data_IF_260973848287
#
_entry.id   IF_260973848287
#
_cell.length_a   1.000
_cell.length_b   1.000
_cell.length_c   1.000
_cell.angle_alpha   90.00
_cell.angle_beta   90.00
_cell.angle_gamma   90.00
#
_symmetry.space_group_name_H-M   'P 1'
#
loop_
_entity.id
_entity.type
_entity.pdbx_description
1 polymer ?
#
# COMPACT_ATOMS: atom_id res chain seq x y z
N UNK A 1 7.40 13.25 -45.58
CA UNK A 1 7.24 13.60 -44.03
C UNK A 1 7.80 12.19 -43.53
N UNK A 2 8.73 11.96 -42.34
CA UNK A 2 9.14 10.85 -42.30
C UNK A 2 8.56 10.88 -40.75
N UNK A 3 7.57 9.77 -40.76
CA UNK A 3 7.24 8.97 -39.58
C UNK A 3 8.22 7.92 -38.81
N UNK A 4 8.29 9.04 -37.59
CA UNK A 4 8.96 9.09 -36.61
C UNK A 4 8.29 7.72 -35.59
N UNK A 5 9.04 6.36 -36.39
CA UNK A 5 8.63 5.13 -35.82
C UNK A 5 10.13 5.32 -33.95
N UNK A 6 9.36 5.58 -33.36
CA UNK A 6 9.34 5.57 -31.50
C UNK A 6 10.28 4.13 -31.36
N UNK A 7 11.03 4.16 -31.95
CA UNK A 7 11.78 2.84 -31.11
C UNK A 7 11.52 2.33 -29.71
N UNK A 8 10.38 1.33 -29.22
CA UNK A 8 10.58 0.66 -27.78
C UNK A 8 11.86 0.09 -27.87
N UNK A 9 12.81 0.81 -27.20
CA UNK A 9 14.25 -0.10 -26.66
C UNK A 9 13.89 -0.85 -25.21
N UNK A 10 13.02 -1.93 -25.69
CA UNK A 10 13.09 -3.07 -25.09
C UNK A 10 14.49 -3.55 -24.56
N UNK A 11 14.72 -3.43 -23.08
CA UNK A 11 15.78 -3.38 -22.77
C UNK A 11 16.01 -4.65 -21.72
N UNK A 12 16.84 -5.57 -21.30
CA UNK A 12 16.46 -6.72 -21.28
C UNK A 12 16.12 -7.04 -19.62
N UNK A 13 15.34 -7.74 -19.42
CA UNK A 13 15.01 -8.05 -18.07
C UNK A 13 15.54 -8.61 -17.02
N UNK A 14 16.62 -7.60 -16.28
CA UNK A 14 17.65 -8.54 -15.69
C UNK A 14 16.44 -8.32 -14.21
N UNK A 15 15.66 -9.63 -13.35
CA UNK A 15 15.08 -9.77 -12.23
C UNK A 15 16.14 -9.29 -11.19
N UNK A 16 16.15 -7.88 -11.01
CA UNK A 16 17.31 -7.25 -10.23
C UNK A 16 16.38 -7.88 -8.41
N UNK A 17 17.92 -8.74 -7.82
CA UNK A 17 17.50 -8.64 -6.50
C UNK A 17 16.95 -8.10 -5.84
N UNK A 18 15.67 -8.01 -5.36
CA UNK A 18 14.88 -7.10 -4.72
C UNK A 18 15.93 -6.52 -3.45
N UNK A 19 16.82 -5.60 -3.04
CA UNK A 19 17.33 -5.54 -2.17
C UNK A 19 16.41 -4.95 -1.16
N UNK A 20 17.07 -5.80 0.08
CA UNK A 20 16.14 -5.92 1.56
C UNK A 20 16.45 -4.49 2.35
N UNK A 21 16.44 -3.66 2.64
CA UNK A 21 16.69 -2.12 3.85
C UNK A 21 16.28 -2.74 4.93
N UNK A 22 16.95 -2.67 5.74
CA UNK A 22 16.35 -2.69 7.37
C UNK A 22 15.63 -1.33 7.69
N UNK A 23 14.71 -1.08 8.57
CA UNK A 23 13.96 -0.39 9.09
C UNK A 23 14.72 1.19 9.68
N UNK A 24 15.50 0.53 10.57
CA UNK A 24 16.87 1.64 10.95
C UNK A 24 17.57 2.16 10.02
N UNK A 25 17.74 1.99 8.86
CA UNK A 25 18.13 2.63 7.65
C UNK A 25 17.51 3.29 6.60
N UNK A 26 16.16 3.14 6.68
CA UNK A 26 15.45 3.74 5.82
C UNK A 26 15.21 4.90 6.92
N UNK A 27 14.50 5.16 8.19
CA UNK A 27 14.39 6.09 8.97
C UNK A 27 15.74 7.12 9.14
N UNK A 28 16.92 6.73 9.43
CA UNK A 28 18.15 7.54 8.92
C UNK A 28 17.82 8.30 7.61
N UNK A 29 18.09 7.13 6.38
CA UNK A 29 17.79 8.01 5.54
C UNK A 29 16.76 9.03 5.14
N UNK A 30 15.55 9.01 5.77
CA UNK A 30 14.74 9.83 5.98
C UNK A 30 14.77 11.25 6.95
N UNK A 31 15.43 11.20 7.63
CA UNK A 31 15.81 11.88 8.64
C UNK A 31 17.36 13.36 7.50
N UNK A 32 17.99 11.99 7.60
CA UNK A 32 18.81 13.12 6.48
C UNK A 32 18.22 13.88 5.58
N UNK A 33 17.02 13.94 4.63
CA UNK A 33 16.38 14.36 3.35
C UNK A 33 15.44 15.23 4.83
N UNK A 34 14.73 15.26 5.50
CA UNK A 34 14.09 16.32 6.67
C UNK A 34 14.56 16.69 7.42
N UNK A 35 15.58 16.63 7.89
CA UNK A 35 16.41 17.29 9.30
C UNK A 35 17.28 18.03 8.83
N UNK A 36 18.04 17.71 7.56
CA UNK A 36 19.82 17.84 7.31
C UNK A 36 18.99 18.91 5.74
N UNK A 37 18.35 18.68 5.23
CA UNK A 37 17.70 19.45 4.10
C UNK A 37 18.34 19.00 2.96
N UNK A 38 18.83 17.89 2.75
CA UNK A 38 19.53 17.50 1.69
C UNK A 38 18.52 17.16 0.98
N UNK A 39 18.60 16.92 -0.62
CA UNK A 39 17.75 17.41 -2.13
C UNK A 39 17.82 15.14 -1.72
N UNK A 40 16.56 14.61 -2.26
CA UNK A 40 16.60 13.46 -2.20
C UNK A 40 17.22 12.86 -3.43
N UNK A 41 17.67 13.55 -4.48
CA UNK A 41 18.39 13.61 -5.37
C UNK A 41 19.72 12.92 -4.80
N UNK A 42 20.57 14.04 -3.97
CA UNK A 42 21.46 13.89 -3.16
C UNK A 42 21.66 12.91 -2.53
N UNK A 43 20.74 12.15 -1.53
CA UNK A 43 20.52 11.34 -0.35
C UNK A 43 20.21 10.18 -1.14
N UNK A 44 19.76 10.38 -2.13
CA UNK A 44 20.13 8.89 -3.26
C UNK A 44 21.28 8.73 -4.03
N UNK A 45 21.97 9.02 -4.21
CA UNK A 45 23.00 8.84 -4.63
C UNK A 45 24.55 8.40 -3.77
N UNK A 46 24.38 9.37 -2.44
CA UNK A 46 25.01 9.22 -1.63
C UNK A 46 24.78 7.80 -0.60
N UNK A 47 23.41 7.03 -0.31
CA UNK A 47 22.86 5.96 -0.28
C UNK A 47 22.84 4.74 -0.98
N UNK A 48 23.02 4.81 -2.10
CA UNK A 48 23.10 4.08 -3.35
C UNK A 48 21.22 3.50 -3.43
N UNK A 49 20.48 4.67 -3.22
CA UNK A 49 19.04 4.00 -2.94
C UNK A 49 18.65 5.36 -4.19
N UNK A 50 17.45 4.31 -5.16
CA UNK A 50 16.90 5.48 -6.23
C UNK A 50 15.75 6.01 -5.41
N UNK A 51 16.05 6.78 -6.03
CA UNK A 51 14.95 8.48 -6.02
C UNK A 51 13.56 8.65 -5.59
N UNK A 52 12.99 7.58 -6.25
CA UNK A 52 11.69 7.33 -6.30
C UNK A 52 10.88 6.27 -4.84
N UNK A 53 12.25 5.45 -4.35
CA UNK A 53 12.23 4.55 -3.37
C UNK A 53 12.53 5.43 -2.16
N UNK A 54 12.96 6.41 -1.94
CA UNK A 54 13.77 7.36 -0.80
C UNK A 54 11.96 8.33 -0.68
N UNK A 55 11.42 8.59 -2.28
CA UNK A 55 10.50 9.45 -1.73
C UNK A 55 8.94 8.76 -1.28
N UNK A 56 9.00 7.59 -1.41
CA UNK A 56 8.18 6.92 -0.76
C UNK A 56 8.35 6.52 0.68
N UNK A 57 9.93 6.36 0.97
CA UNK A 57 10.09 5.93 2.43
C UNK A 57 9.59 7.80 3.38
N UNK A 58 10.00 9.19 2.64
CA UNK A 58 9.81 9.71 3.08
C UNK A 58 8.29 10.91 3.44
N UNK A 59 7.49 9.79 2.78
CA UNK A 59 6.09 9.90 2.72
C UNK A 59 5.23 8.82 3.47
N UNK A 60 5.80 7.76 3.89
CA UNK A 60 5.79 6.32 4.64
C UNK A 60 5.63 6.70 5.59
N UNK A 61 6.98 7.75 6.26
CA UNK A 61 7.48 7.97 7.58
C UNK A 61 6.67 9.57 8.38
N UNK A 62 6.40 10.10 7.26
CA UNK A 62 5.54 10.93 7.35
C UNK A 62 4.23 10.96 7.67
N UNK A 63 3.27 9.74 6.62
CA UNK A 63 2.06 9.69 7.27
C UNK A 63 2.02 8.74 9.01
N UNK A 64 2.65 7.50 8.66
CA UNK A 64 2.78 6.84 10.18
C UNK A 64 4.06 6.40 10.45
N UNK A 65 4.74 7.17 11.31
CA UNK A 65 6.03 6.95 12.05
C UNK A 65 5.52 5.07 12.82
N UNK A 66 4.86 4.61 13.24
CA UNK A 66 4.91 3.56 14.12
C UNK A 66 4.23 2.20 13.18
N UNK A 67 3.73 2.64 11.82
CA UNK A 67 3.36 1.47 11.49
C UNK A 67 4.49 1.85 9.80
N UNK A 68 5.45 2.74 9.73
CA UNK A 68 5.89 3.05 8.56
C UNK A 68 7.04 1.68 7.91
N UNK A 69 7.05 1.40 6.97
CA UNK A 69 7.39 -0.01 5.98
C UNK A 69 6.20 -1.02 6.17
N UNK A 70 5.38 -1.27 6.06
CA UNK A 70 4.94 -2.89 5.96
C UNK A 70 5.28 -3.59 4.90
N UNK A 71 6.18 -4.64 5.23
CA UNK A 71 6.61 -4.91 3.83
C UNK A 71 5.80 -5.58 2.89
N UNK A 72 6.36 -5.73 1.56
CA UNK A 72 5.74 -5.83 0.65
C UNK A 72 4.67 -6.71 0.76
N UNK A 73 3.64 -6.74 0.89
CA UNK A 73 2.37 -8.04 0.90
C UNK A 73 1.49 -7.74 2.24
N UNK A 74 2.49 -6.86 3.15
CA UNK A 74 2.07 -6.98 4.94
C UNK A 74 0.56 -6.12 4.65
N UNK A 75 -0.41 -6.33 4.84
CA UNK A 75 -1.49 -5.20 4.77
C UNK A 75 -1.31 -4.90 6.38
N UNK A 76 -1.06 -3.48 6.12
CA UNK A 76 -1.60 -3.17 7.60
C UNK A 76 -2.24 -3.33 8.48
N UNK A 77 -2.30 -3.60 9.98
CA UNK A 77 -3.19 -4.26 10.98
C UNK A 77 -4.52 -3.84 10.57
N UNK A 78 -4.54 -2.23 10.63
CA UNK A 78 -5.72 -1.20 10.32
C UNK A 78 -6.53 -1.85 8.98
N UNK A 79 -5.57 -2.25 8.42
CA UNK A 79 -6.33 -2.57 6.99
C UNK A 79 -7.00 -4.16 6.85
N UNK A 80 -6.14 -4.67 8.22
CA UNK A 80 -6.77 -6.48 7.90
C UNK A 80 -7.96 -6.26 9.12
N UNK A 81 -7.87 -5.55 9.90
CA UNK A 81 -9.07 -5.23 11.20
C UNK A 81 -10.73 -4.37 10.00
N UNK A 82 -10.25 -3.87 9.12
CA UNK A 82 -11.19 -3.33 8.67
C UNK A 82 -11.94 -4.52 7.30
N UNK A 83 -11.11 -5.72 6.61
CA UNK A 83 -11.23 -6.29 6.22
C UNK A 83 -12.53 -7.39 6.68
N UNK A 84 -12.02 -7.61 7.91
CA UNK A 84 -12.44 -8.68 9.15
C UNK A 84 -13.58 -7.86 9.64
N UNK A 85 -13.58 -6.44 9.48
CA UNK A 85 -15.09 -5.90 10.07
C UNK A 85 -16.16 -5.99 8.85
N UNK A 86 -15.78 -5.51 7.58
CA UNK A 86 -16.68 -5.52 6.34
C UNK A 86 -17.34 -6.91 6.54
N UNK A 87 -16.41 -8.43 6.27
CA UNK A 87 -17.14 -9.85 6.62
C UNK A 87 -18.22 -9.81 7.34
N UNK A 88 -17.73 -9.21 8.87
CA UNK A 88 -18.72 -9.80 9.69
C UNK A 88 -19.87 -8.81 9.33
N UNK A 89 -19.73 -7.61 8.89
CA UNK A 89 -20.96 -6.84 8.77
C UNK A 89 -21.79 -7.20 7.42
N UNK A 90 -20.85 -7.51 6.54
CA UNK A 90 -21.32 -8.57 5.33
C UNK A 90 -22.37 -9.49 5.60
N UNK A 91 -21.71 -10.66 6.37
CA UNK A 91 -22.56 -11.92 6.92
C UNK A 91 -23.67 -11.61 7.91
N UNK A 92 -23.33 -10.58 9.04
CA UNK A 92 -24.61 -9.78 9.33
C UNK A 92 -26.72 -9.50 8.85
N UNK A 93 -25.56 -8.71 7.54
CA UNK A 93 -26.70 -7.82 6.96
C UNK A 93 -27.50 -9.17 6.53
N UNK A 94 -26.88 -10.31 6.10
CA UNK A 94 -27.59 -11.60 5.14
C UNK A 94 -28.11 -11.92 5.82
N UNK A 95 -27.93 -12.52 7.48
CA UNK A 95 -28.51 -13.16 8.36
C UNK A 95 -30.23 -12.24 8.42
N UNK A 96 -29.62 -10.87 8.82
CA UNK A 96 -31.05 -10.04 9.10
C UNK A 96 -31.89 -10.07 7.70
N UNK A 97 -31.35 -9.94 6.34
CA UNK A 97 -32.21 -10.08 5.31
C UNK A 97 -33.02 -11.27 5.67
N UNK A 98 -32.51 -12.47 5.40
CA UNK A 98 -32.72 -13.41 5.27
C UNK A 98 -34.46 -13.58 6.45
N UNK A 99 -34.15 -13.44 7.63
CA UNK A 99 -34.75 -13.17 8.92
C UNK A 99 -35.74 -12.39 8.71
N UNK A 100 -35.57 -11.58 7.97
CA UNK A 100 -36.86 -10.24 7.39
C UNK A 100 -37.82 -10.87 6.03
N UNK A 101 -36.97 -11.63 5.02
CA UNK A 101 -37.65 -12.54 4.22
C UNK A 101 -38.80 -13.48 5.17
N UNK A 102 -38.09 -14.36 5.72
CA UNK A 102 -39.06 -14.92 6.58
C UNK A 102 -40.39 -14.68 7.07
N UNK A 103 -39.66 -13.10 7.91
CA UNK A 103 -41.25 -12.59 8.72
C UNK A 103 -42.33 -11.84 7.36
N UNK A 104 -41.88 -11.99 6.75
CA UNK A 104 -42.71 -11.48 5.83
C UNK A 104 -43.23 -12.26 4.68
N UNK A 105 -42.82 -13.48 4.48
CA UNK A 105 -43.45 -15.21 4.16
C UNK A 105 -44.90 -15.21 5.20
N UNK A 106 -44.20 -15.38 6.41
CA UNK A 106 -45.44 -15.84 7.67
C UNK A 106 -46.17 -14.96 7.58
N UNK A 107 -46.25 -13.73 7.98
CA UNK A 107 -47.14 -12.58 7.73
C UNK A 107 -48.26 -12.54 6.38
N UNK A 108 -47.76 -13.05 5.56
CA UNK A 108 -48.46 -13.44 4.33
C UNK A 108 -49.47 -14.38 4.01
N UNK A 109 -48.92 -15.38 5.02
CA UNK A 109 -49.56 -16.82 4.99
C UNK A 109 -50.85 -16.57 6.31
N UNK A 110 -50.51 -16.13 7.21
CA UNK A 110 -51.42 -15.79 8.29
C UNK A 110 -52.78 -14.55 7.18
N UNK A 111 -52.80 -14.26 6.29
CA UNK A 111 -54.19 -13.50 6.04
C UNK A 111 -54.72 -14.47 5.23
#
# INVERSE_FOLDING_TARGET
>A
MMDTKIRCFMKPEVAMKRRKFSREFKVEAVKLVRERGVSVAQAGRDLDVHENVLRKWVKELGSDSAQAFPGHGQMKPEQQEIERLRREVAKLKAERDILKKAAAYFAKEAT
#
